data_IF_197160953339
#
_entry.id   IF_197160953339
#
_cell.length_a   1.000
_cell.length_b   1.000
_cell.length_c   1.000
_cell.angle_alpha   90.00
_cell.angle_beta   90.00
_cell.angle_gamma   90.00
#
_symmetry.space_group_name_H-M   'P 1'
#
loop_
_entity.id
_entity.type
_entity.pdbx_description
1 polymer ?
#
# COMPACT_ATOMS: atom_id res chain seq x y z
N UNK A 1 10.35 8.30 50.64
CA UNK A 1 10.41 6.78 50.54
C UNK A 1 9.53 6.37 49.77
N UNK A 2 10.26 5.39 48.51
CA UNK A 2 9.63 5.41 47.59
C UNK A 2 8.70 3.87 47.40
N UNK A 3 8.24 4.09 46.25
CA UNK A 3 7.22 3.05 45.87
C UNK A 3 6.53 2.69 44.64
N UNK A 4 7.28 3.29 43.20
CA UNK A 4 6.99 2.91 42.19
C UNK A 4 7.24 1.62 41.75
N UNK A 5 6.21 0.77 41.53
CA UNK A 5 5.89 -0.92 41.12
C UNK A 5 5.72 -0.81 39.23
N UNK A 6 6.69 0.07 38.52
CA UNK A 6 6.84 -0.49 37.26
C UNK A 6 6.83 -2.09 37.10
N UNK A 7 5.55 -2.60 36.46
CA UNK A 7 5.79 -3.98 35.72
C UNK A 7 6.09 -3.54 34.19
N UNK A 8 7.51 -3.85 33.98
CA UNK A 8 7.66 -4.32 32.49
C UNK A 8 7.70 -5.77 32.48
N UNK A 9 6.82 -5.80 31.02
CA UNK A 9 6.16 -7.02 30.89
C UNK A 9 7.38 -6.59 29.48
N UNK A 10 8.63 -8.16 29.56
CA UNK A 10 9.34 -8.42 28.07
C UNK A 10 8.69 -9.28 27.36
N UNK A 11 8.32 -8.92 25.98
CA UNK A 11 8.06 -10.06 25.48
C UNK A 11 9.16 -9.84 24.34
N UNK A 12 10.05 -11.39 24.02
CA UNK A 12 11.28 -11.46 23.37
C UNK A 12 10.50 -12.11 21.96
N UNK A 13 10.18 -11.43 20.96
CA UNK A 13 10.15 -12.14 19.65
C UNK A 13 10.98 -13.06 18.59
N UNK A 14 10.77 -14.09 18.75
CA UNK A 14 12.10 -14.72 18.26
C UNK A 14 11.72 -14.92 16.91
N UNK A 15 12.44 -14.77 16.01
CA UNK A 15 12.62 -14.44 14.39
C UNK A 15 12.47 -16.26 13.93
N UNK A 16 11.49 -16.65 13.21
CA UNK A 16 11.63 -17.58 13.07
C UNK A 16 11.89 -17.72 11.81
N UNK A 17 13.12 -17.74 10.71
CA UNK A 17 14.10 -17.94 9.78
C UNK A 17 13.53 -19.31 8.79
N UNK A 18 12.53 -19.22 8.28
CA UNK A 18 12.12 -20.22 6.98
C UNK A 18 13.34 -20.48 6.03
N UNK A 19 14.51 -21.51 6.01
CA UNK A 19 14.81 -21.58 5.18
C UNK A 19 14.23 -23.02 4.50
N UNK A 20 13.72 -23.14 3.25
CA UNK A 20 13.57 -24.34 3.11
C UNK A 20 13.97 -24.21 1.10
N UNK A 21 15.05 -25.00 0.88
CA UNK A 21 16.19 -24.97 -0.33
C UNK A 21 15.52 -26.44 -0.45
N UNK A 22 14.39 -26.91 -1.10
CA UNK A 22 14.36 -27.93 -2.27
C UNK A 22 13.89 -27.64 -3.61
N UNK A 23 14.77 -27.06 -4.69
CA UNK A 23 14.00 -27.47 -5.71
C UNK A 23 14.37 -28.89 -6.20
N UNK A 24 14.20 -29.59 -6.64
CA UNK A 24 14.29 -30.73 -7.13
C UNK A 24 14.47 -30.68 -8.71
N UNK A 25 15.61 -30.34 -9.30
CA UNK A 25 15.62 -30.39 -10.92
C UNK A 25 16.29 -31.68 -11.32
N UNK A 26 15.18 -32.27 -11.79
CA UNK A 26 15.47 -33.35 -12.81
C UNK A 26 16.08 -32.91 -13.99
N UNK A 27 17.16 -33.72 -14.32
CA UNK A 27 17.75 -33.83 -15.80
C UNK A 27 18.50 -32.48 -16.40
N UNK A 28 20.02 -32.63 -16.10
CA UNK A 28 20.43 -32.32 -17.59
C UNK A 28 22.09 -31.96 -16.42
N UNK A 29 23.32 -33.06 -17.10
CA UNK A 29 23.90 -33.24 -16.41
C UNK A 29 25.08 -31.64 -17.02
N UNK A 30 25.52 -31.64 -15.83
CA UNK A 30 27.00 -30.33 -15.33
C UNK A 30 27.93 -31.08 -14.99
N UNK A 31 29.02 -31.46 -15.69
CA UNK A 31 30.34 -32.44 -15.15
C UNK A 31 31.01 -31.25 -14.10
N UNK A 32 31.57 -31.01 -13.36
CA UNK A 32 32.21 -30.72 -12.41
C UNK A 32 33.67 -31.18 -12.74
N UNK A 33 34.33 -30.46 -13.35
CA UNK A 33 35.44 -30.61 -13.86
C UNK A 33 37.01 -29.93 -12.71
N UNK A 34 37.22 -30.88 -12.15
CA UNK A 34 38.04 -30.87 -11.22
C UNK A 34 39.35 -30.41 -12.37
N UNK A 35 39.96 -29.43 -12.47
CA UNK A 35 41.04 -29.10 -13.30
C UNK A 35 41.94 -27.88 -12.71
N UNK A 36 42.94 -28.45 -11.69
CA UNK A 36 43.94 -27.67 -11.27
C UNK A 36 45.07 -26.66 -12.56
N UNK A 37 44.74 -25.54 -12.55
CA UNK A 37 46.28 -24.88 -13.18
C UNK A 37 46.92 -23.66 -12.68
N UNK A 38 47.76 -23.91 -11.58
CA UNK A 38 48.53 -22.83 -11.11
C UNK A 38 49.60 -22.37 -12.54
N UNK A 39 49.54 -21.42 -12.44
CA UNK A 39 50.66 -20.69 -13.92
C UNK A 39 50.65 -19.09 -13.06
N UNK A 40 51.65 -18.98 -12.42
CA UNK A 40 52.39 -17.47 -12.01
C UNK A 40 52.84 -16.87 -12.96
N UNK A 41 52.87 -15.48 -12.71
CA UNK A 41 53.05 -14.73 -14.03
C UNK A 41 53.60 -13.36 -13.41
N UNK A 42 54.58 -13.06 -12.78
CA UNK A 42 55.49 -11.96 -12.08
C UNK A 42 55.84 -10.27 -13.25
N UNK A 43 55.83 -9.16 -12.37
CA UNK A 43 56.70 -8.43 -13.01
C UNK A 43 55.68 -7.13 -13.96
N UNK A 44 55.57 -6.75 -13.09
CA UNK A 44 56.10 -4.78 -13.73
C UNK A 44 55.52 -3.92 -12.81
N UNK A 45 56.61 -3.49 -11.96
CA UNK A 45 56.84 -2.20 -10.68
C UNK A 45 57.36 -1.22 -12.10
N UNK A 46 56.46 0.04 -12.35
CA UNK A 46 57.01 0.74 -12.98
C UNK A 46 56.73 2.03 -12.71
N UNK A 47 57.72 2.66 -12.06
CA UNK A 47 58.08 4.03 -11.86
C UNK A 47 56.67 5.30 -11.56
N UNK A 48 57.36 6.10 -10.71
CA UNK A 48 56.90 7.53 -9.62
C UNK A 48 57.19 8.15 -10.33
N UNK A 49 56.19 9.51 -9.96
CA UNK A 49 56.54 10.65 -10.55
C UNK A 49 56.07 11.54 -11.79
N UNK A 50 54.73 12.24 -11.39
CA UNK A 50 55.02 13.82 -11.72
C UNK A 50 53.32 13.71 -11.56
N UNK A 51 53.51 15.57 -11.28
CA UNK A 51 52.64 16.54 -11.01
C UNK A 51 51.55 17.10 -10.06
N UNK A 52 51.84 17.53 -9.22
CA UNK A 52 51.25 17.81 -7.50
C UNK A 52 50.67 19.14 -7.87
N UNK A 53 49.78 19.19 -9.03
CA UNK A 53 49.05 20.46 -9.78
C UNK A 53 47.76 19.58 -10.54
N UNK A 54 46.71 19.15 -9.76
CA UNK A 54 45.59 19.37 -10.50
C UNK A 54 44.32 18.35 -8.99
N UNK A 55 44.33 18.93 -7.56
CA UNK A 55 43.26 18.80 -6.87
C UNK A 55 42.48 19.80 -7.07
N UNK A 56 42.22 20.34 -7.82
CA UNK A 56 40.91 21.36 -8.41
C UNK A 56 40.01 20.89 -9.13
N UNK A 57 38.65 20.53 -9.31
CA UNK A 57 38.03 20.69 -10.65
C UNK A 57 38.22 19.01 -10.37
N UNK A 58 37.02 18.38 -9.81
CA UNK A 58 36.42 17.50 -9.76
C UNK A 58 35.11 17.36 -9.18
N UNK A 59 34.81 17.96 -7.59
CA UNK A 59 33.85 18.20 -6.74
C UNK A 59 32.53 18.82 -8.20
N UNK A 60 32.41 18.22 -9.36
CA UNK A 60 31.32 18.58 -9.58
C UNK A 60 30.35 18.22 -9.03
N UNK A 61 29.46 18.73 -8.36
CA UNK A 61 28.11 18.54 -7.85
C UNK A 61 27.71 16.90 -8.07
N UNK A 62 27.73 16.27 -7.42
CA UNK A 62 26.79 15.39 -6.78
C UNK A 62 25.97 15.69 -5.70
N UNK A 63 25.40 17.00 -6.26
CA UNK A 63 24.07 17.79 -5.72
C UNK A 63 22.96 16.71 -6.27
N UNK A 64 22.81 15.40 -5.58
CA UNK A 64 21.92 14.41 -5.97
C UNK A 64 20.95 15.17 -5.45
N UNK A 65 19.84 15.57 -6.38
CA UNK A 65 18.64 16.47 -6.16
C UNK A 65 18.04 15.50 -5.70
N UNK A 66 17.75 15.23 -4.54
CA UNK A 66 16.72 14.69 -3.57
C UNK A 66 15.21 14.53 -4.38
N UNK A 67 15.14 14.01 -4.96
CA UNK A 67 13.61 14.07 -5.61
C UNK A 67 13.14 13.52 -4.69
N UNK A 68 12.40 14.91 -3.75
CA UNK A 68 10.97 14.63 -3.07
C UNK A 68 10.46 13.74 -3.73
N UNK A 69 9.82 12.24 -2.88
CA UNK A 69 8.71 11.79 -3.59
C UNK A 69 7.34 12.84 -4.00
N UNK A 70 7.18 12.44 -5.09
CA UNK A 70 5.80 13.38 -5.42
C UNK A 70 5.06 13.03 -4.49
N UNK A 71 5.07 13.38 -3.60
CA UNK A 71 3.94 12.80 -2.52
C UNK A 71 2.34 12.97 -2.70
N UNK A 72 2.30 11.98 -3.75
CA UNK A 72 0.80 12.51 -4.17
C UNK A 72 0.64 13.05 -5.47
N UNK A 73 0.47 12.98 -6.35
CA UNK A 73 -0.02 13.74 -7.48
C UNK A 73 -1.50 13.97 -7.61
N UNK A 74 -2.15 14.94 -7.04
CA UNK A 74 -3.11 15.46 -6.41
C UNK A 74 -4.21 15.63 -7.83
N UNK A 75 -3.81 15.73 -8.74
CA UNK A 75 -4.32 16.33 -10.10
C UNK A 75 -5.39 15.34 -10.83
N UNK A 76 -5.09 13.86 -9.66
CA UNK A 76 -6.11 12.42 -10.83
C UNK A 76 -6.89 12.28 -9.53
N UNK A 77 -8.53 11.83 -10.13
CA UNK A 77 -9.29 11.69 -9.15
C UNK A 77 -8.97 10.14 -8.81
N UNK A 78 -8.38 9.42 -9.48
CA UNK A 78 -8.12 7.81 -9.34
C UNK A 78 -7.26 7.39 -7.97
N UNK A 79 -6.12 8.61 -7.80
CA UNK A 79 -5.57 8.65 -6.78
C UNK A 79 -5.97 8.76 -5.57
N UNK A 80 -7.24 9.21 -4.95
CA UNK A 80 -7.78 9.45 -4.05
C UNK A 80 -8.75 7.91 -4.06
N UNK A 81 -9.75 7.73 -5.11
CA UNK A 81 -10.07 6.29 -5.03
C UNK A 81 -8.82 5.06 -4.82
N UNK A 82 -7.97 4.78 -5.48
CA UNK A 82 -6.51 4.07 -5.10
C UNK A 82 -6.55 3.82 -3.48
N UNK A 83 -6.19 5.39 -2.72
CA UNK A 83 -6.14 5.55 -1.44
C UNK A 83 -7.19 4.79 -0.80
N UNK A 84 -8.03 5.02 -0.92
CA UNK A 84 -8.96 4.82 -0.27
C UNK A 84 -9.42 3.11 -0.13
N UNK A 85 -9.17 2.43 -1.52
CA UNK A 85 -9.59 1.23 -1.99
C UNK A 85 -8.29 0.53 -1.29
N UNK A 86 -7.33 1.29 -0.74
CA UNK A 86 -6.20 0.26 -0.43
C UNK A 86 -5.89 0.12 1.15
N UNK A 87 -7.14 1.05 1.49
CA UNK A 87 -7.09 1.33 3.23
C UNK A 87 -8.69 0.71 3.48
N UNK A 88 -9.13 -0.35 2.75
CA UNK A 88 -10.57 -0.89 2.85
C UNK A 88 -10.32 -1.92 3.25
N UNK A 89 -9.78 -2.89 4.06
CA UNK A 89 -9.41 -4.12 3.76
C UNK A 89 -10.69 -5.23 4.65
N UNK A 90 -11.21 -4.27 5.03
CA UNK A 90 -12.51 -5.27 5.40
C UNK A 90 -14.00 -4.87 4.80
N UNK A 91 -13.71 -4.17 3.45
CA UNK A 91 -14.91 -3.85 2.84
C UNK A 91 -15.94 -3.06 3.52
N UNK A 92 -15.37 -2.19 4.11
CA UNK A 92 -16.46 -1.35 5.40
C UNK A 92 -16.76 -0.46 4.36
N UNK A 93 -15.70 0.47 3.54
CA UNK A 93 -16.10 1.62 2.37
C UNK A 93 -17.11 1.16 1.77
N UNK A 94 -16.80 -0.06 1.15
CA UNK A 94 -17.64 -1.01 -0.09
C UNK A 94 -18.92 -1.08 0.57
N UNK A 95 -19.27 -1.56 1.95
CA UNK A 95 -20.14 -1.83 2.17
C UNK A 95 -20.86 -0.26 2.50
N UNK A 96 -20.26 0.66 3.03
CA UNK A 96 -20.97 2.01 2.89
C UNK A 96 -21.44 2.63 1.91
N UNK A 97 -20.86 2.24 0.91
CA UNK A 97 -21.82 2.90 -0.36
C UNK A 97 -22.45 2.27 -1.05
N UNK A 98 -22.32 1.06 -0.65
CA UNK A 98 -23.83 0.08 -1.16
C UNK A 98 -24.62 0.29 -0.15
N UNK A 99 -25.25 0.43 0.82
CA UNK A 99 -26.16 0.46 1.59
C UNK A 99 -26.65 2.02 1.40
N UNK A 100 -25.93 3.01 0.97
CA UNK A 100 -26.31 4.23 0.31
C UNK A 100 -26.61 4.32 -0.62
N UNK A 101 -26.25 3.44 -1.53
CA UNK A 101 -27.74 3.21 -3.09
C UNK A 101 -28.37 2.37 -2.34
N UNK A 102 -28.81 1.47 -2.02
CA UNK A 102 -29.95 0.92 -1.30
C UNK A 102 -30.83 1.67 -0.65
N UNK A 103 -30.31 2.81 0.17
CA UNK A 103 -31.26 3.79 0.53
C UNK A 103 -31.82 4.97 -0.12
N UNK A 104 -33.51 5.02 0.35
CA UNK A 104 -34.19 6.28 -0.54
C UNK A 104 -33.22 7.48 0.18
N UNK A 105 -33.37 8.40 -0.89
CA UNK A 105 -32.76 9.70 -0.59
C UNK A 105 -33.63 10.81 0.85
N UNK A 106 -35.01 10.46 0.92
CA UNK A 106 -35.39 10.76 1.90
C UNK A 106 -35.00 10.36 3.73
N UNK A 107 -33.99 9.48 3.57
CA UNK A 107 -33.51 8.76 4.75
C UNK A 107 -32.57 8.69 4.63
N UNK A 108 -31.82 9.31 3.70
CA UNK A 108 -30.07 9.76 3.91
C UNK A 108 -29.90 11.19 4.42
N UNK A 109 -28.87 11.43 5.26
CA UNK A 109 -28.33 12.68 5.53
C UNK A 109 -27.85 13.49 4.30
N UNK A 110 -27.95 14.83 4.42
CA UNK A 110 -27.33 15.79 3.34
C UNK A 110 -25.34 15.28 2.70
N UNK A 111 -24.41 14.69 3.92
CA UNK A 111 -23.43 14.46 4.01
C UNK A 111 -23.34 13.14 3.54
N UNK A 112 -23.96 12.17 3.65
CA UNK A 112 -24.63 10.57 2.74
C UNK A 112 -24.81 10.55 1.21
N UNK A 113 -25.65 12.14 1.06
CA UNK A 113 -26.11 12.31 -0.21
C UNK A 113 -24.72 12.48 -0.94
N UNK A 114 -23.91 13.27 -0.58
CA UNK A 114 -22.61 13.89 -1.30
C UNK A 114 -21.56 12.83 -1.53
N UNK A 115 -21.95 11.74 -0.28
CA UNK A 115 -20.78 10.76 -0.72
C UNK A 115 -21.40 9.30 -1.53
N UNK A 116 -22.61 9.20 -1.90
CA UNK A 116 -23.43 8.62 -2.28
C UNK A 116 -23.28 9.03 -3.84
N UNK A 117 -23.17 10.46 -4.68
CA UNK A 117 -22.50 10.85 -5.11
C UNK A 117 -21.73 10.62 -6.29
N UNK A 118 -20.98 10.95 -5.05
CA UNK A 118 -19.14 10.68 -5.52
C UNK A 118 -18.99 9.54 -5.61
N UNK A 119 -19.00 8.18 -5.50
CA UNK A 119 -19.06 6.71 -5.57
C UNK A 119 -20.03 5.69 -6.15
N UNK A 120 -21.52 6.32 -5.89
CA UNK A 120 -22.54 5.65 -6.28
C UNK A 120 -22.98 6.04 -7.95
N UNK A 121 -24.41 6.37 -8.00
CA UNK A 121 -25.73 6.88 -8.88
C UNK A 121 -24.84 8.56 -9.07
N UNK A 122 -24.17 8.45 -10.36
CA UNK A 122 -23.55 9.56 -10.43
C UNK A 122 -22.05 9.77 -10.88
N UNK A 123 -21.05 8.61 -10.85
CA UNK A 123 -19.92 8.08 -10.68
C UNK A 123 -19.60 7.37 -12.43
N UNK A 124 -18.90 7.64 -12.96
CA UNK A 124 -18.42 7.27 -14.09
C UNK A 124 -17.52 6.27 -14.37
N UNK A 125 -17.04 5.04 -13.98
CA UNK A 125 -15.64 4.20 -13.18
C UNK A 125 -15.39 4.03 -14.78
N UNK A 126 -14.23 3.96 -15.35
CA UNK A 126 -13.07 3.31 -16.09
C UNK A 126 -13.22 2.19 -15.37
N UNK A 127 -13.85 0.66 -16.59
CA UNK A 127 -13.62 -1.10 -15.60
C UNK A 127 -11.80 -0.85 -15.46
N UNK A 128 -11.91 -1.62 -14.29
CA UNK A 128 -10.44 -1.65 -13.50
C UNK A 128 -9.71 -0.33 -12.79
N UNK A 129 -10.45 1.03 -12.68
CA UNK A 129 -10.28 1.49 -12.15
C UNK A 129 -10.26 1.29 -10.48
N UNK A 130 -9.31 2.61 -9.52
CA UNK A 130 -9.75 2.27 -8.69
C UNK A 130 -11.24 2.81 -7.61
N UNK A 131 -11.73 3.34 -8.81
CA UNK A 131 -13.10 4.28 -8.61
C UNK A 131 -14.25 3.12 -8.62
N UNK A 132 -13.87 2.15 -9.41
CA UNK A 132 -14.86 0.95 -10.30
C UNK A 132 -15.12 -0.01 -8.94
N UNK A 133 -13.86 -0.51 -8.23
CA UNK A 133 -14.38 -0.48 -6.75
C UNK A 133 -15.14 -0.28 -6.01
N UNK A 134 -15.20 0.80 -5.70
CA UNK A 134 -16.91 1.35 -4.99
C UNK A 134 -18.07 1.65 -6.17
N UNK A 135 -17.98 2.10 -7.12
CA UNK A 135 -19.31 1.94 -8.32
C UNK A 135 -19.53 0.18 -8.48
N UNK A 136 -18.97 -0.81 -8.37
CA UNK A 136 -19.78 -2.34 -8.24
C UNK A 136 -20.28 -2.61 -7.00
N UNK A 137 -19.79 -1.83 -5.93
CA UNK A 137 -20.54 -1.93 -4.53
C UNK A 137 -22.18 -1.25 -4.69
N UNK A 138 -22.09 -0.15 -5.49
CA UNK A 138 -23.40 0.83 -5.93
C UNK A 138 -24.13 -0.08 -6.45
N UNK A 139 -24.15 -0.86 -7.17
CA UNK A 139 -24.54 -1.55 -8.51
C UNK A 139 -25.13 -2.74 -7.85
N UNK A 140 -24.69 -3.70 -7.17
CA UNK A 140 -24.72 -4.55 -5.85
C UNK A 140 -26.64 -3.81 -4.67
N UNK A 141 -26.26 -2.10 -4.32
CA UNK A 141 -27.57 -1.69 -3.34
C UNK A 141 -28.17 -1.46 -4.27
N UNK A 142 -27.98 -0.41 -5.64
CA UNK A 142 -29.07 -0.47 -6.12
C UNK A 142 -29.81 -1.55 -6.84
N UNK A 143 -29.47 -2.71 -7.38
CA UNK A 143 -30.34 -3.38 -7.74
C UNK A 143 -30.73 -4.22 -6.96
N UNK A 144 -29.81 -4.68 -5.42
CA UNK A 144 -30.64 -5.88 -4.96
C UNK A 144 -30.74 -5.20 -3.48
N UNK A 145 -30.83 -3.88 -2.96
CA UNK A 145 -31.32 -3.33 -1.49
C UNK A 145 -30.37 -3.61 -0.32
N UNK A 146 -30.70 -3.05 0.21
CA UNK A 146 -29.55 -3.02 1.97
C UNK A 146 -29.56 -4.74 1.94
N UNK A 147 -30.10 -5.22 1.81
CA UNK A 147 -29.92 -7.26 2.64
C UNK A 147 -28.51 -7.44 1.91
N UNK A 148 -28.55 -7.47 0.69
CA UNK A 148 -27.27 -7.82 -0.51
C UNK A 148 -26.01 -7.44 -0.09
N UNK A 149 -26.15 -6.28 0.78
CA UNK A 149 -24.79 -5.33 0.49
C UNK A 149 -24.02 -5.96 2.03
N UNK A 150 -25.26 -6.58 3.18
CA UNK A 150 -24.71 -7.36 4.23
C UNK A 150 -24.09 -8.18 3.89
N UNK A 151 -24.87 -9.39 2.74
CA UNK A 151 -24.42 -10.54 2.24
C UNK A 151 -22.95 -10.45 1.81
N UNK A 152 -22.83 -9.46 0.82
CA UNK A 152 -21.75 -9.75 -0.10
C UNK A 152 -20.30 -8.68 0.55
N UNK A 153 -20.58 -7.75 1.48
CA UNK A 153 -19.22 -7.18 2.67
C UNK A 153 -19.77 -7.57 4.01
N UNK A 154 -19.82 -9.19 4.01
CA UNK A 154 -19.80 -9.73 5.21
C UNK A 154 -18.53 -9.81 6.61
N UNK A 155 -17.58 -9.49 5.56
CA UNK A 155 -15.85 -9.15 6.37
C UNK A 155 -16.34 -7.52 7.34
N UNK A 156 -17.13 -6.74 7.01
CA UNK A 156 -17.13 -5.02 7.18
C UNK A 156 -18.63 -5.64 9.13
N UNK A 157 -18.07 -5.45 9.87
CA UNK A 157 -18.80 -5.77 11.44
C UNK A 157 -19.82 -4.52 11.39
N UNK A 158 -19.84 -3.22 10.37
CA UNK A 158 -20.38 -1.93 10.66
C UNK A 158 -21.80 -1.64 9.89
N UNK A 159 -22.91 -1.45 10.01
CA UNK A 159 -23.91 -0.75 9.63
C UNK A 159 -23.47 0.61 8.58
N UNK A 160 -24.41 1.42 7.88
CA UNK A 160 -24.25 2.50 7.19
C UNK A 160 -24.80 3.61 8.00
N UNK A 161 -25.16 3.17 9.05
CA UNK A 161 -25.53 4.52 10.61
C UNK A 161 -24.25 4.25 11.41
N UNK A 162 -23.41 2.97 11.89
CA UNK A 162 -22.58 3.18 12.21
C UNK A 162 -21.05 4.18 12.15
N UNK A 163 -21.01 3.58 10.72
CA UNK A 163 -19.98 4.27 9.91
C UNK A 163 -20.14 5.36 9.95
N UNK A 164 -21.40 6.08 9.40
CA UNK A 164 -21.58 7.29 9.16
C UNK A 164 -21.43 8.22 10.61
N UNK A 165 -21.69 7.61 11.35
CA UNK A 165 -21.65 8.13 13.22
C UNK A 165 -20.14 8.50 13.20
N UNK A 166 -19.63 7.41 12.59
CA UNK A 166 -17.76 7.49 12.88
C UNK A 166 -17.11 8.57 12.33
N UNK A 167 -17.84 8.71 10.26
CA UNK A 167 -17.19 9.53 10.16
C UNK A 167 -16.93 11.05 10.31
N UNK A 168 -19.14 11.01 11.53
CA UNK A 168 -19.09 12.52 11.57
C UNK A 168 -18.04 12.96 12.97
N UNK A 169 -17.99 12.26 14.02
CA UNK A 169 -16.67 12.26 15.00
C UNK A 169 -15.65 12.29 14.50
N UNK A 170 -15.02 11.81 13.41
CA UNK A 170 -13.84 12.24 12.92
C UNK A 170 -13.91 13.47 12.35
N UNK A 171 -14.28 14.04 11.72
CA UNK A 171 -14.33 15.64 11.23
C UNK A 171 -14.68 16.54 12.83
N UNK A 172 -15.37 15.83 13.52
CA UNK A 172 -15.34 17.05 14.72
C UNK A 172 -13.85 17.18 15.40
N UNK A 173 -13.48 16.20 15.00
CA UNK A 173 -11.92 16.12 16.02
C UNK A 173 -10.81 17.18 15.45
N UNK A 174 -10.82 17.98 14.57
CA UNK A 174 -10.32 18.63 13.04
C UNK A 174 -10.40 20.04 13.57
#
# INVERSE_FOLDING_TARGET
>A
MNGLLASGLLVASTLVAVTDSAVVVTGTAVTVGAGSALAAGALAVGAVAIGAKVIALKAKRLRGKRQAPDCVSFDNPETYFALAANGDFLDCGRRFVCELEATPEENLASEELLIRNLFGRGFISTNGSAGNYYAEAAAIGAANGAGACVDAFSKCPFDRKTLFLAYQEAQTAQ
#
